data_IF_476889642158
#
_entry.id   IF_476889642158
#
_cell.length_a   1.000
_cell.length_b   1.000
_cell.length_c   1.000
_cell.angle_alpha   90.00
_cell.angle_beta   90.00
_cell.angle_gamma   90.00
#
_symmetry.space_group_name_H-M   'P 1'
#
loop_
_entity.id
_entity.type
_entity.pdbx_description
1 polymer ?
#
# COMPACT_ATOMS: atom_id res chain seq x y z
N UNK A 1 -25.66 -38.28 17.02
CA UNK A 1 -25.62 -36.76 17.54
C UNK A 1 -24.75 -36.21 16.71
N UNK A 2 -25.27 -34.88 16.16
CA UNK A 2 -24.59 -34.26 14.86
C UNK A 2 -24.18 -33.12 15.06
N UNK A 3 -22.86 -32.96 15.54
CA UNK A 3 -22.39 -31.30 15.90
C UNK A 3 -22.97 -30.66 14.74
N UNK A 4 -23.93 -29.98 14.68
CA UNK A 4 -23.78 -28.87 14.34
C UNK A 4 -23.30 -27.52 14.53
N UNK A 5 -22.29 -27.51 13.24
CA UNK A 5 -21.14 -26.09 13.70
C UNK A 5 -21.16 -24.87 13.34
N UNK A 6 -22.18 -24.14 13.74
CA UNK A 6 -22.53 -22.37 14.01
C UNK A 6 -21.71 -22.05 12.35
N UNK A 7 -22.93 -21.66 11.69
CA UNK A 7 -22.37 -20.95 10.12
C UNK A 7 -21.62 -19.92 10.33
N UNK A 8 -20.51 -19.24 10.39
CA UNK A 8 -20.29 -18.33 10.46
C UNK A 8 -21.14 -17.32 10.18
N UNK A 9 -21.22 -16.45 11.34
CA UNK A 9 -22.55 -14.64 10.85
C UNK A 9 -20.98 -14.26 9.84
N UNK A 10 -21.93 -13.83 8.62
CA UNK A 10 -21.18 -12.92 7.76
C UNK A 10 -21.51 -11.96 8.26
N UNK A 11 -20.10 -11.39 8.70
CA UNK A 11 -20.25 -10.35 9.71
C UNK A 11 -20.23 -9.29 8.46
N UNK A 12 -21.30 -7.87 8.90
CA UNK A 12 -21.67 -7.08 8.02
C UNK A 12 -21.10 -6.42 7.67
N UNK A 13 -19.81 -6.38 7.27
CA UNK A 13 -18.74 -5.82 6.47
C UNK A 13 -19.09 -5.40 4.98
N UNK A 14 -19.40 -4.20 4.82
CA UNK A 14 -19.40 -3.56 3.36
C UNK A 14 -18.52 -3.82 2.13
N UNK A 15 -19.16 -4.60 1.34
CA UNK A 15 -17.54 -4.92 0.23
C UNK A 15 -16.56 -3.98 -0.07
N UNK A 16 -15.48 -3.66 0.00
CA UNK A 16 -14.70 -2.72 -0.27
C UNK A 16 -14.97 -2.72 -1.96
N UNK A 17 -15.17 -2.03 -2.64
CA UNK A 17 -14.85 -1.44 -4.18
C UNK A 17 -13.57 -1.56 -4.55
N UNK A 18 -13.35 -2.07 -5.53
CA UNK A 18 -12.12 -1.85 -6.77
C UNK A 18 -11.60 -0.04 -6.43
N UNK A 19 -12.44 0.46 -6.61
CA UNK A 19 -12.57 2.00 -6.67
C UNK A 19 -11.85 2.61 -5.35
N UNK A 20 -12.17 2.12 -4.20
CA UNK A 20 -12.16 2.25 -2.70
C UNK A 20 -10.72 1.94 -2.60
N UNK A 21 -10.06 0.97 -3.20
CA UNK A 21 -8.77 0.18 -2.71
C UNK A 21 -7.74 0.93 -4.19
N UNK A 22 -8.28 1.37 -5.17
CA UNK A 22 -7.33 2.43 -6.00
C UNK A 22 -7.30 3.51 -5.42
N UNK A 23 -7.99 4.48 -4.51
CA UNK A 23 -8.03 5.13 -4.03
C UNK A 23 -6.94 5.53 -2.91
N UNK A 24 -7.07 3.90 -2.12
CA UNK A 24 -6.12 4.02 -0.86
C UNK A 24 -4.83 3.53 -1.30
N UNK A 25 -4.49 3.32 -2.18
CA UNK A 25 -3.24 2.98 -3.08
C UNK A 25 -2.87 4.22 -3.37
N UNK A 26 -3.25 5.14 -4.27
CA UNK A 26 -2.85 6.24 -4.41
C UNK A 26 -2.51 6.96 -3.38
N UNK A 27 -3.55 7.14 -2.56
CA UNK A 27 -2.25 7.79 -1.22
C UNK A 27 -1.94 7.51 -0.31
N UNK A 28 -1.75 5.89 -0.55
CA UNK A 28 -0.39 5.26 0.01
C UNK A 28 0.93 5.55 -1.07
N UNK A 29 1.01 5.68 -1.81
CA UNK A 29 2.27 5.91 -2.92
C UNK A 29 2.55 7.55 -2.73
N UNK A 30 1.56 8.61 -2.87
CA UNK A 30 2.34 9.66 -2.58
C UNK A 30 2.75 10.14 -1.44
N UNK A 31 2.07 9.47 -0.20
CA UNK A 31 2.77 9.53 1.19
C UNK A 31 4.41 8.64 1.45
N UNK A 32 4.27 7.50 0.33
CA UNK A 32 5.73 6.72 0.53
C UNK A 32 7.05 7.41 -0.50
N UNK A 33 6.32 8.48 -1.31
CA UNK A 33 6.90 9.24 -2.07
C UNK A 33 7.52 10.62 -1.25
N UNK A 34 6.58 11.10 -0.86
CA UNK A 34 6.97 12.22 0.49
C UNK A 34 7.61 12.29 1.64
N UNK A 35 7.84 10.94 1.89
CA UNK A 35 8.61 10.01 2.92
C UNK A 35 10.35 9.75 2.25
N UNK A 36 10.12 9.22 1.04
CA UNK A 36 11.34 9.34 0.32
C UNK A 36 11.89 10.74 0.37
N UNK A 37 11.28 11.55 -0.08
CA UNK A 37 11.75 12.95 -0.72
C UNK A 37 12.50 13.74 0.89
N UNK A 38 11.40 13.29 1.98
CA UNK A 38 12.03 13.66 3.17
C UNK A 38 13.27 12.86 3.98
N UNK A 39 13.25 11.97 3.37
CA UNK A 39 14.71 11.28 3.69
C UNK A 39 15.65 11.57 3.19
N UNK A 40 15.84 12.09 1.75
CA UNK A 40 16.56 12.19 0.87
C UNK A 40 17.04 13.66 1.45
N UNK A 41 15.79 14.29 1.75
CA UNK A 41 16.55 15.99 2.40
C UNK A 41 17.07 16.14 3.46
N UNK A 42 16.75 15.03 4.07
CA UNK A 42 17.75 14.57 5.80
C UNK A 42 19.17 14.38 5.62
N UNK A 43 19.52 13.61 4.83
CA UNK A 43 20.66 12.97 4.40
C UNK A 43 21.58 14.17 3.62
N UNK A 44 20.83 14.96 2.69
CA UNK A 44 21.61 16.38 2.67
C UNK A 44 21.91 17.45 3.78
N UNK A 45 20.78 17.43 4.39
CA UNK A 45 21.02 18.35 5.47
C UNK A 45 22.10 18.18 6.98
N UNK A 46 21.56 16.74 7.06
CA UNK A 46 23.17 16.20 8.10
C UNK A 46 24.61 16.20 8.08
N UNK A 47 25.49 16.25 8.73
CA UNK A 47 26.95 15.74 8.18
C UNK A 47 27.10 14.15 9.76
N UNK A 48 25.91 13.86 9.96
CA UNK A 48 26.13 12.48 10.83
C UNK A 48 26.35 11.35 9.66
N UNK A 49 27.14 10.60 9.44
CA UNK A 49 27.70 9.31 8.56
C UNK A 49 26.66 7.91 8.90
N UNK A 50 26.05 8.19 10.23
CA UNK A 50 25.21 7.12 10.34
C UNK A 50 23.76 7.43 9.58
N UNK A 51 23.54 8.84 9.96
CA UNK A 51 22.22 9.10 9.62
C UNK A 51 21.89 9.53 8.51
N UNK A 52 23.45 9.92 7.30
CA UNK A 52 23.20 9.91 5.87
C UNK A 52 22.79 8.25 5.48
N UNK A 53 23.45 7.61 6.07
CA UNK A 53 23.32 6.15 5.75
C UNK A 53 22.13 5.42 5.57
N UNK A 54 21.24 5.47 6.99
CA UNK A 54 19.64 5.35 7.49
C UNK A 54 19.15 5.73 6.36
N UNK A 55 19.13 7.17 6.15
CA UNK A 55 18.25 8.16 5.60
C UNK A 55 18.46 7.15 3.60
N UNK A 56 19.46 7.10 2.84
CA UNK A 56 19.96 6.94 2.43
C UNK A 56 19.20 5.58 1.59
N UNK A 57 18.93 4.50 3.04
CA UNK A 57 18.78 3.40 2.87
C UNK A 57 16.98 3.25 2.73
N UNK A 58 16.87 4.38 3.97
CA UNK A 58 14.90 4.45 3.87
C UNK A 58 14.11 5.27 2.43
N UNK A 59 15.27 6.10 1.62
CA UNK A 59 14.57 6.51 0.36
C UNK A 59 14.53 6.00 -0.56
N UNK A 60 15.89 4.28 -0.43
CA UNK A 60 15.48 3.39 -1.77
C UNK A 60 14.52 2.70 -0.88
N UNK A 61 14.20 2.77 0.10
CA UNK A 61 13.01 1.30 0.46
C UNK A 61 11.57 1.79 0.23
N UNK A 62 11.72 3.30 0.08
CA UNK A 62 10.29 3.96 0.05
C UNK A 62 10.01 4.01 -1.58
N UNK A 63 10.95 4.24 -2.61
CA UNK A 63 11.32 3.60 -3.96
C UNK A 63 10.55 2.09 -4.15
N UNK A 64 11.00 1.33 -3.79
CA UNK A 64 10.68 0.17 -3.83
C UNK A 64 9.12 -0.12 -3.41
N UNK A 65 8.87 0.51 -2.21
CA UNK A 65 7.56 0.27 -1.59
C UNK A 65 6.49 1.43 -2.60
N UNK A 66 6.87 2.21 -3.27
CA UNK A 66 6.16 2.40 -4.27
C UNK A 66 5.93 2.05 -5.31
N UNK A 67 7.04 1.46 -5.98
CA UNK A 67 6.94 0.61 -7.33
C UNK A 67 6.02 -0.52 -7.18
N UNK A 68 5.64 -1.12 -5.71
CA UNK A 68 5.16 -2.37 -5.56
C UNK A 68 3.50 -1.66 -5.20
N UNK A 69 2.94 -0.69 -4.98
CA UNK A 69 1.82 0.05 -4.92
C UNK A 69 1.45 0.50 -6.41
N UNK A 70 2.25 0.83 -7.25
CA UNK A 70 2.10 0.94 -8.70
C UNK A 70 1.77 -0.69 -9.04
N UNK A 71 2.36 -1.68 -8.96
CA UNK A 71 1.97 -2.95 -9.51
C UNK A 71 1.02 -3.50 -8.49
N UNK A 72 0.27 -2.92 -7.30
CA UNK A 72 -0.60 -3.26 -7.36
C UNK A 72 -2.19 -2.89 -7.55
N UNK A 73 -1.93 -1.71 -8.14
CA UNK A 73 -3.07 -0.73 -8.63
C UNK A 73 -2.93 -1.01 -10.01
N UNK A 74 -2.36 -1.40 -10.60
CA UNK A 74 -2.23 -2.13 -12.34
C UNK A 74 -2.95 -3.31 -11.78
N UNK A 75 -2.75 -4.53 -10.99
CA UNK A 75 -3.55 -5.60 -10.16
C UNK A 75 -4.68 -5.43 -10.19
N UNK A 76 -5.18 -4.68 -9.53
CA UNK A 76 -6.55 -4.00 -8.69
C UNK A 76 -7.26 -3.53 -10.24
N UNK A 77 -6.46 -2.61 -10.81
CA UNK A 77 -7.39 -2.24 -12.42
C UNK A 77 -7.75 -3.37 -13.50
N UNK A 78 -6.68 -4.47 -13.66
CA UNK A 78 -6.78 -5.69 -14.43
C UNK A 78 -7.53 -6.61 -13.39
N UNK A 79 -8.05 -6.75 -12.24
CA UNK A 79 -8.35 -7.78 -11.74
C UNK A 79 -10.38 -6.97 -11.51
N UNK A 80 -10.57 -6.07 -11.88
CA UNK A 80 -11.77 -5.22 -12.08
C UNK A 80 -12.45 -6.21 -13.44
N UNK A 81 -12.13 -6.78 -13.84
CA UNK A 81 -13.20 -7.21 -15.26
C UNK A 81 -13.67 -8.51 -14.73
N UNK A 82 -13.90 -8.35 -13.29
CA UNK A 82 -15.14 -9.49 -12.63
C UNK A 82 -16.57 -9.37 -12.06
N UNK A 83 -16.68 -8.01 -12.24
CA UNK A 83 -17.35 -7.16 -11.42
C UNK A 83 -19.05 -7.04 -12.42
N UNK A 84 -19.16 -7.69 -13.84
CA UNK A 84 -20.27 -7.81 -14.81
C UNK A 84 -21.09 -8.58 -13.75
N UNK A 85 -22.17 -7.75 -13.47
CA UNK A 85 -23.81 -8.64 -13.12
C UNK A 85 -24.03 -9.68 -13.42
N UNK A 86 -24.28 -10.14 -12.18
CA UNK A 86 -24.79 -11.17 -12.37
C UNK A 86 -26.85 -11.28 -11.51
#
# INVERSE_FOLDING_TARGET
MSAHLPKPAATGAKPVTASEIEDALEIAHIRIEALGALLRGIAVMTDNRDIKTLCKHGSGQAEEVANDLDLLRDGVSTAGVTGAAA
#
